data_IF_551774042275
#
_entry.id   IF_551774042275
#
_cell.length_a   1.000
_cell.length_b   1.000
_cell.length_c   1.000
_cell.angle_alpha   90.00
_cell.angle_beta   90.00
_cell.angle_gamma   90.00
#
_symmetry.space_group_name_H-M   'P 1'
#
loop_
_entity.id
_entity.type
_entity.pdbx_description
1 polymer ?
#
# COMPACT_ATOMS: atom_id res chain seq x y z
N UNK A 1 11.11 -20.66 -81.22
CA UNK A 1 10.16 -21.09 -82.20
C UNK A 1 8.81 -21.95 -81.34
N UNK A 2 7.80 -21.81 -81.66
CA UNK A 2 6.51 -21.63 -81.10
C UNK A 2 5.75 -22.81 -81.82
N UNK A 3 5.44 -24.59 -81.35
CA UNK A 3 4.64 -25.19 -81.79
C UNK A 3 3.62 -25.91 -80.79
N UNK A 4 3.40 -25.25 -79.81
CA UNK A 4 1.87 -26.05 -79.24
C UNK A 4 0.93 -25.70 -79.81
N UNK A 5 0.34 -27.02 -79.61
CA UNK A 5 -0.94 -27.25 -80.81
C UNK A 5 -0.91 -28.02 -81.69
N UNK A 6 -1.94 -28.84 -82.46
CA UNK A 6 -1.66 -29.02 -83.63
C UNK A 6 -2.97 -27.88 -84.90
N UNK A 7 -2.36 -27.60 -86.67
CA UNK A 7 -3.36 -27.49 -87.46
C UNK A 7 -4.29 -28.24 -88.66
N UNK A 8 -5.46 -27.59 -88.55
CA UNK A 8 -5.95 -27.77 -89.42
C UNK A 8 -5.79 -27.22 -90.75
N UNK A 9 -5.74 -27.95 -92.11
CA UNK A 9 -5.68 -26.88 -93.24
C UNK A 9 -6.88 -27.44 -94.07
N UNK A 10 -7.35 -26.56 -95.09
CA UNK A 10 -8.36 -26.98 -96.27
C UNK A 10 -7.58 -26.85 -97.10
N UNK A 11 -7.84 -27.46 -98.58
CA UNK A 11 -7.47 -27.21 -99.18
C UNK A 11 -7.68 -25.92 -100.39
N UNK A 12 -6.05 -25.65 -100.93
CA UNK A 12 -6.37 -23.94 -101.78
C UNK A 12 -6.77 -23.27 -100.78
N UNK A 13 -6.81 -23.04 -99.47
CA UNK A 13 -7.34 -22.12 -98.48
C UNK A 13 -5.90 -21.16 -97.74
N UNK A 14 -5.74 -19.84 -97.92
CA UNK A 14 -5.16 -19.22 -96.58
C UNK A 14 -5.13 -19.41 -95.28
N UNK A 15 -6.59 -19.68 -95.06
CA UNK A 15 -7.24 -20.00 -93.64
C UNK A 15 -6.49 -21.38 -92.59
N UNK A 16 -5.93 -20.79 -91.47
CA UNK A 16 -5.73 -21.91 -91.01
C UNK A 16 -5.51 -22.08 -89.80
N UNK A 17 -6.68 -23.29 -89.20
CA UNK A 17 -6.88 -23.77 -87.44
C UNK A 17 -6.69 -24.25 -86.85
N UNK A 18 -6.07 -23.79 -85.93
CA UNK A 18 -5.70 -24.56 -84.62
C UNK A 18 -5.99 -24.65 -83.79
N UNK A 19 -5.94 -26.19 -83.55
CA UNK A 19 -6.02 -26.68 -82.06
C UNK A 19 -5.12 -26.96 -81.01
N UNK A 20 -5.73 -26.49 -79.62
CA UNK A 20 -4.69 -26.26 -78.74
C UNK A 20 -4.01 -25.07 -78.65
N UNK A 21 -3.77 -24.40 -79.56
CA UNK A 21 -3.05 -23.21 -80.16
C UNK A 21 -2.99 -21.87 -79.24
N UNK A 22 -2.59 -21.35 -79.06
CA UNK A 22 -2.49 -19.65 -78.06
C UNK A 22 -1.75 -18.60 -78.79
N UNK A 23 -1.97 -18.74 -80.42
CA UNK A 23 -1.59 -17.25 -80.88
C UNK A 23 -1.49 -15.77 -80.82
N UNK A 24 -2.54 -15.84 -80.07
CA UNK A 24 -2.82 -14.18 -79.94
C UNK A 24 -2.20 -13.89 -78.27
N UNK A 25 -1.46 -14.87 -77.68
CA UNK A 25 -0.65 -14.52 -76.22
C UNK A 25 0.28 -13.63 -76.12
N UNK A 26 0.49 -12.80 -76.03
CA UNK A 26 1.75 -11.82 -76.11
C UNK A 26 2.84 -12.80 -75.64
N UNK A 27 2.79 -13.54 -74.53
CA UNK A 27 3.76 -14.38 -73.96
C UNK A 27 4.79 -15.64 -74.83
N UNK A 28 3.35 -15.72 -75.91
CA UNK A 28 3.97 -16.73 -76.96
C UNK A 28 4.34 -15.86 -78.00
N UNK A 29 4.54 -15.12 -78.22
CA UNK A 29 5.75 -14.15 -79.73
C UNK A 29 5.16 -14.51 -80.91
N UNK A 30 4.08 -14.99 -81.03
CA UNK A 30 3.36 -15.23 -82.63
C UNK A 30 2.64 -13.87 -83.29
N UNK A 31 3.37 -13.60 -84.19
CA UNK A 31 3.51 -12.31 -85.02
C UNK A 31 2.93 -12.33 -86.30
N UNK A 32 2.28 -11.77 -87.11
CA UNK A 32 2.41 -11.42 -88.45
C UNK A 32 3.55 -11.16 -88.85
N UNK A 33 3.65 -11.62 -90.73
CA UNK A 33 5.12 -11.89 -91.28
C UNK A 33 6.03 -13.47 -90.79
N UNK A 34 6.04 -13.43 -89.52
CA UNK A 34 6.88 -14.19 -89.19
C UNK A 34 6.79 -15.78 -90.50
N UNK A 35 7.76 -16.90 -90.27
CA UNK A 35 7.79 -18.06 -91.25
C UNK A 35 7.08 -18.90 -90.53
N UNK A 36 5.59 -19.51 -90.79
CA UNK A 36 5.54 -21.06 -90.35
C UNK A 36 5.53 -22.07 -91.17
N UNK A 37 6.46 -23.53 -90.72
CA UNK A 37 6.50 -24.53 -91.38
C UNK A 37 5.11 -25.37 -91.00
N UNK A 38 4.68 -26.14 -92.04
CA UNK A 38 3.49 -27.10 -91.73
C UNK A 38 3.55 -28.22 -93.09
N UNK A 39 3.98 -29.49 -91.86
CA UNK A 39 3.83 -30.66 -92.04
C UNK A 39 3.02 -31.64 -92.26
N UNK A 40 2.56 -31.57 -93.66
CA UNK A 40 1.61 -32.95 -94.27
C UNK A 40 2.63 -33.92 -94.87
N UNK A 41 2.30 -35.15 -94.24
CA UNK A 41 3.19 -36.57 -94.52
C UNK A 41 4.66 -35.94 -94.65
N UNK A 42 5.08 -36.32 -95.56
CA UNK A 42 6.66 -36.11 -95.53
C UNK A 42 7.05 -34.92 -95.99
N UNK A 43 5.72 -34.15 -96.05
CA UNK A 43 6.20 -32.58 -97.14
C UNK A 43 6.19 -31.55 -96.18
N UNK A 44 7.10 -30.85 -95.73
CA UNK A 44 6.89 -29.31 -95.15
C UNK A 44 6.67 -28.34 -95.96
N UNK A 45 5.51 -27.67 -95.67
CA UNK A 45 4.80 -26.67 -96.96
C UNK A 45 5.35 -25.34 -95.78
N UNK A 46 6.16 -24.50 -96.74
CA UNK A 46 6.77 -23.42 -96.04
C UNK A 46 5.84 -22.32 -96.20
N UNK A 47 5.45 -21.56 -95.48
CA UNK A 47 4.71 -20.15 -95.95
C UNK A 47 5.14 -18.99 -94.34
N UNK A 48 4.48 -18.06 -94.68
CA UNK A 48 4.26 -16.87 -93.61
C UNK A 48 2.80 -16.33 -93.00
N UNK A 49 2.69 -15.93 -91.98
CA UNK A 49 1.43 -15.54 -91.56
C UNK A 49 1.20 -13.61 -91.90
N UNK A 50 0.28 -13.88 -92.35
CA UNK A 50 -0.54 -12.67 -92.51
C UNK A 50 -0.91 -12.21 -91.97
N UNK A 51 -2.13 -12.12 -90.75
CA UNK A 51 -2.82 -11.94 -90.12
C UNK A 51 -3.64 -13.17 -89.08
N UNK A 52 -3.34 -12.66 -87.74
CA UNK A 52 -3.89 -13.84 -86.61
C UNK A 52 -5.04 -12.82 -85.74
N UNK A 53 -6.19 -13.73 -86.36
CA UNK A 53 -7.43 -13.35 -85.63
C UNK A 53 -7.77 -13.90 -84.42
N UNK A 54 -6.82 -15.12 -83.69
CA UNK A 54 -7.83 -15.31 -82.81
C UNK A 54 -6.11 -16.23 -81.74
N UNK A 55 -6.50 -17.21 -80.68
CA UNK A 55 -5.75 -18.04 -80.54
C UNK A 55 -5.51 -19.59 -81.33
N UNK A 56 -6.70 -19.50 -82.14
CA UNK A 56 -6.70 -20.85 -82.74
C UNK A 56 -7.12 -20.48 -84.21
N UNK A 57 -7.03 -19.41 -84.75
CA UNK A 57 -7.35 -18.55 -85.90
C UNK A 57 -6.60 -18.15 -86.90
N UNK A 58 -5.71 -17.86 -87.73
CA UNK A 58 -4.79 -17.48 -88.42
C UNK A 58 -4.75 -17.32 -90.21
N UNK A 59 -4.25 -16.76 -90.77
CA UNK A 59 -4.79 -16.55 -91.84
C UNK A 59 -2.62 -16.51 -92.37
N UNK A 60 -2.76 -17.01 -93.74
CA UNK A 60 -1.68 -17.25 -94.35
C UNK A 60 -1.03 -16.10 -95.48
N UNK A 61 -0.17 -16.27 -95.99
CA UNK A 61 0.06 -15.37 -97.25
C UNK A 61 -0.22 -16.40 -98.58
N UNK A 62 0.34 -17.27 -98.58
CA UNK A 62 -0.40 -17.97 -99.63
C UNK A 62 -1.12 -19.72 -99.22
N UNK A 63 -2.01 -19.76 -100.09
CA UNK A 63 -3.02 -20.80 -100.50
C UNK A 63 -2.14 -22.32 -99.98
N UNK A 64 -2.58 -23.25 -99.02
CA UNK A 64 -1.75 -24.69 -98.70
C UNK A 64 -2.94 -25.44 -99.65
N UNK A 65 -2.19 -26.15 -100.48
CA UNK A 65 -2.53 -26.79 -101.60
C UNK A 65 -3.42 -28.37 -101.25
N UNK A 66 -2.99 -28.82 -99.74
CA UNK A 66 -3.54 -29.90 -99.45
C UNK A 66 -4.52 -29.68 -97.87
N UNK A 67 -5.31 -30.55 -98.19
CA UNK A 67 -6.30 -30.76 -96.59
C UNK A 67 -5.47 -31.69 -95.81
N UNK A 68 -4.92 -31.34 -94.73
CA UNK A 68 -5.16 -31.99 -94.00
C UNK A 68 -5.53 -31.70 -92.29
N UNK A 69 -6.60 -32.53 -91.10
CA UNK A 69 -6.49 -31.98 -89.97
C UNK A 69 -5.39 -32.70 -89.04
N UNK A 70 -4.58 -32.08 -88.14
CA UNK A 70 -3.78 -32.35 -86.92
C UNK A 70 -2.59 -32.57 -87.71
N UNK A 71 -2.41 -31.52 -88.60
CA UNK A 71 -0.87 -31.52 -88.58
C UNK A 71 -0.05 -30.45 -87.71
N UNK A 72 1.32 -31.32 -87.71
CA UNK A 72 2.60 -30.73 -87.16
C UNK A 72 2.59 -29.29 -87.99
N UNK A 73 3.48 -27.64 -86.62
CA UNK A 73 3.47 -27.33 -87.76
C UNK A 73 4.52 -26.33 -86.34
N UNK A 74 5.49 -25.64 -87.21
CA UNK A 74 6.31 -24.82 -86.22
C UNK A 74 6.32 -23.55 -86.87
N UNK A 75 6.35 -22.42 -85.78
CA UNK A 75 6.60 -21.01 -86.34
C UNK A 75 7.95 -20.50 -85.14
N UNK A 76 8.67 -19.75 -86.61
CA UNK A 76 9.83 -19.37 -86.07
C UNK A 76 9.20 -17.85 -85.27
N UNK A 77 9.33 -18.03 -83.95
CA UNK A 77 8.86 -16.93 -82.66
C UNK A 77 10.51 -16.24 -82.79
N UNK A 78 12.20 -16.28 -83.06
CA UNK A 78 12.72 -15.62 -82.89
C UNK A 78 13.76 -15.46 -84.28
N UNK A 79 14.37 -14.19 -83.88
CA UNK A 79 15.98 -14.58 -84.71
C UNK A 79 16.36 -13.76 -83.33
N UNK A 80 17.23 -14.63 -82.94
CA UNK A 80 18.04 -15.06 -81.79
C UNK A 80 18.81 -13.65 -82.03
N UNK A 81 18.97 -12.50 -81.32
CA UNK A 81 19.70 -11.34 -81.45
C UNK A 81 19.03 -10.14 -81.79
N UNK A 82 17.99 -10.02 -81.94
CA UNK A 82 17.16 -8.95 -82.76
C UNK A 82 16.99 -7.71 -81.84
N UNK A 83 16.73 -6.60 -82.46
CA UNK A 83 16.20 -5.10 -81.98
C UNK A 83 14.56 -5.74 -81.06
N UNK A 84 13.70 -6.85 -81.83
CA UNK A 84 12.54 -6.90 -81.02
C UNK A 84 12.40 -7.83 -80.19
N UNK A 85 13.66 -8.51 -79.94
CA UNK A 85 13.50 -9.19 -78.68
C UNK A 85 14.03 -7.94 -77.47
N UNK A 86 14.82 -7.27 -77.55
CA UNK A 86 15.76 -6.76 -76.87
C UNK A 86 14.32 -5.38 -76.09
N UNK A 87 13.89 -4.70 -77.17
CA UNK A 87 12.74 -4.17 -77.03
C UNK A 87 11.30 -4.59 -76.26
N UNK A 88 10.83 -6.22 -76.46
CA UNK A 88 10.02 -6.73 -75.39
C UNK A 88 10.76 -6.45 -74.19
N UNK A 89 11.50 -7.16 -73.94
CA UNK A 89 12.22 -7.12 -72.36
C UNK A 89 12.58 -5.87 -71.69
N UNK A 90 12.73 -4.95 -72.53
CA UNK A 90 12.68 -3.10 -71.74
C UNK A 90 11.64 -3.12 -71.52
N UNK A 91 10.40 -3.32 -72.20
CA UNK A 91 8.82 -3.01 -72.01
C UNK A 91 8.35 -3.92 -71.09
N UNK A 92 9.09 -5.30 -70.72
CA UNK A 92 8.70 -6.20 -69.43
C UNK A 92 9.34 -5.61 -67.94
N UNK A 93 10.76 -4.96 -68.20
CA UNK A 93 11.45 -4.49 -66.94
C UNK A 93 10.51 -3.21 -66.55
N UNK A 94 10.05 -1.85 -67.91
CA UNK A 94 9.32 -0.55 -67.61
C UNK A 94 8.00 -1.33 -67.18
N UNK A 95 6.86 -2.45 -67.32
CA UNK A 95 5.85 -2.76 -67.53
C UNK A 95 5.47 -2.61 -65.61
N UNK A 96 7.04 -3.57 -64.92
CA UNK A 96 7.53 -3.78 -63.64
C UNK A 96 7.44 -2.75 -62.91
N UNK A 97 8.00 -1.59 -63.26
CA UNK A 97 8.88 -0.25 -62.83
C UNK A 97 7.25 0.34 -62.63
N UNK A 98 6.23 0.55 -63.58
CA UNK A 98 5.29 1.13 -63.44
C UNK A 98 4.48 0.44 -62.58
N UNK A 99 4.41 -0.83 -62.56
CA UNK A 99 3.41 -1.41 -61.55
C UNK A 99 3.64 -1.12 -60.07
N UNK A 100 5.27 -1.14 -59.75
CA UNK A 100 6.21 -0.70 -58.62
C UNK A 100 5.31 0.56 -58.25
N UNK A 101 5.38 1.51 -58.93
CA UNK A 101 5.36 2.91 -58.89
C UNK A 101 4.09 3.16 -58.68
N UNK A 102 3.27 2.50 -59.00
CA UNK A 102 1.60 2.67 -58.82
C UNK A 102 1.22 2.00 -57.35
N UNK A 103 1.78 0.72 -57.02
CA UNK A 103 1.85 0.44 -55.98
C UNK A 103 2.14 1.14 -54.80
N UNK A 104 3.23 1.93 -54.79
CA UNK A 104 3.62 3.14 -53.76
C UNK A 104 2.69 4.23 -53.71
N UNK A 105 2.16 5.00 -55.00
CA UNK A 105 1.40 5.87 -54.81
C UNK A 105 0.07 5.57 -53.91
N UNK A 106 -0.36 4.01 -54.57
CA UNK A 106 -1.58 3.98 -53.54
C UNK A 106 -1.27 3.68 -52.62
N UNK A 107 -0.05 3.29 -51.40
CA UNK A 107 0.11 3.39 -50.59
C UNK A 107 0.20 4.62 -49.62
N UNK A 108 0.77 5.74 -50.69
CA UNK A 108 1.29 6.97 -49.98
C UNK A 108 0.13 7.86 -49.71
N UNK A 109 -1.18 7.55 -51.06
CA UNK A 109 -1.79 8.25 -51.22
C UNK A 109 -3.64 7.60 -50.81
N UNK A 110 -4.04 6.63 -51.11
CA UNK A 110 -5.33 5.94 -50.41
C UNK A 110 -5.30 5.76 -48.94
N UNK A 111 -6.56 5.68 -48.29
CA UNK A 111 -6.53 5.23 -47.05
C UNK A 111 -7.09 3.80 -46.28
N UNK A 112 -6.93 3.48 -45.55
CA UNK A 112 -7.29 2.02 -44.63
C UNK A 112 -6.36 0.81 -45.45
N UNK A 113 -6.93 -0.48 -45.38
CA UNK A 113 -6.29 -1.44 -46.22
C UNK A 113 -6.72 -1.46 -47.60
N UNK A 114 -5.61 -1.75 -48.33
CA UNK A 114 -5.99 -1.92 -50.08
C UNK A 114 -5.51 -3.58 -50.55
N UNK A 115 -5.79 -3.65 -51.65
CA UNK A 115 -5.70 -4.54 -52.34
C UNK A 115 -4.80 -4.55 -53.13
N UNK A 116 -3.39 -5.11 -53.14
CA UNK A 116 -2.27 -5.08 -54.26
C UNK A 116 -1.76 -6.13 -54.88
N UNK A 117 -2.24 -6.16 -56.05
CA UNK A 117 -1.31 -6.93 -57.14
C UNK A 117 0.06 -6.78 -57.37
N UNK A 118 1.09 -7.98 -57.06
CA UNK A 118 2.53 -8.15 -57.40
C UNK A 118 2.76 -8.84 -58.69
N UNK A 119 4.00 -8.67 -59.11
CA UNK A 119 4.40 -8.62 -60.68
C UNK A 119 4.31 -10.07 -61.00
N UNK A 120 4.01 -11.03 -60.01
CA UNK A 120 3.68 -12.54 -59.94
C UNK A 120 2.29 -12.78 -60.37
N UNK A 121 1.33 -11.69 -60.17
CA UNK A 121 -0.05 -11.76 -60.54
C UNK A 121 -0.99 -12.08 -58.98
N UNK A 122 -0.05 -12.45 -57.98
CA UNK A 122 -0.92 -12.32 -56.57
C UNK A 122 -1.80 -11.50 -56.22
N UNK A 123 -2.41 -11.24 -55.06
CA UNK A 123 -2.97 -10.16 -54.09
C UNK A 123 -2.78 -10.28 -52.99
N UNK A 124 -2.50 -9.17 -52.80
CA UNK A 124 -1.63 -9.19 -51.24
C UNK A 124 -2.44 -7.86 -50.32
N UNK A 125 -2.99 -7.90 -49.11
CA UNK A 125 -3.54 -6.56 -48.16
C UNK A 125 -2.34 -5.52 -47.88
N UNK A 126 -2.21 -4.65 -47.85
CA UNK A 126 -1.31 -3.82 -47.54
C UNK A 126 -2.14 -2.69 -46.62
N UNK A 127 -1.56 -1.89 -45.33
CA UNK A 127 -1.73 -0.91 -44.87
C UNK A 127 -1.33 0.63 -45.23
N UNK A 128 -2.17 1.53 -45.70
CA UNK A 128 -1.71 2.59 -46.36
C UNK A 128 -0.42 3.48 -45.12
N UNK A 129 -0.02 4.82 -45.69
CA UNK A 129 0.45 5.01 -44.72
C UNK A 129 -0.12 5.80 -43.73
N UNK A 130 -1.33 6.71 -43.89
CA UNK A 130 -2.66 6.91 -43.71
C UNK A 130 -3.17 6.13 -42.32
N UNK A 131 -3.40 4.75 -42.40
CA UNK A 131 -3.88 4.08 -41.75
C UNK A 131 -2.50 3.43 -40.77
N UNK A 132 -1.55 3.53 -41.23
CA UNK A 132 -0.25 3.00 -40.24
C UNK A 132 -0.17 4.46 -39.01
N UNK A 133 -0.29 6.07 -39.44
CA UNK A 133 -0.45 7.09 -38.38
C UNK A 133 -1.61 7.07 -37.82
N UNK A 134 -2.51 6.61 -38.31
CA UNK A 134 -3.91 6.78 -37.67
C UNK A 134 -3.78 5.46 -36.67
N UNK A 135 -3.46 4.28 -36.76
CA UNK A 135 -3.06 3.66 -35.61
C UNK A 135 -1.87 3.68 -34.67
N UNK A 136 -1.18 4.70 -34.89
CA UNK A 136 0.23 5.32 -34.14
C UNK A 136 -0.60 6.51 -33.33
N UNK A 137 -1.19 7.16 -34.00
CA UNK A 137 -1.86 8.46 -33.44
C UNK A 137 -3.00 7.92 -32.16
N UNK A 138 -2.68 8.58 -30.56
CA UNK A 138 -3.44 8.60 -29.54
C UNK A 138 -2.32 7.40 -28.96
N UNK A 139 -1.52 6.57 -29.02
CA UNK A 139 -1.00 5.56 -28.21
C UNK A 139 0.11 6.49 -27.53
N UNK A 140 0.24 5.66 -26.51
CA UNK A 140 1.49 6.29 -25.33
C UNK A 140 2.60 6.07 -25.85
N UNK A 141 3.50 6.69 -25.38
CA UNK A 141 4.83 7.23 -25.85
C UNK A 141 5.71 5.89 -24.81
N UNK A 142 6.84 5.09 -25.08
CA UNK A 142 7.28 4.06 -24.51
C UNK A 142 8.31 4.94 -23.51
N UNK A 143 8.89 5.74 -24.00
CA UNK A 143 9.51 6.56 -22.97
C UNK A 143 8.69 7.22 -22.29
N UNK A 144 7.34 7.32 -21.73
CA UNK A 144 6.41 7.82 -21.08
C UNK A 144 6.13 9.08 -21.63
N UNK A 145 5.40 9.96 -20.53
CA UNK A 145 4.77 11.44 -20.91
C UNK A 145 3.92 11.69 -19.84
N UNK A 146 2.86 12.26 -20.04
CA UNK A 146 1.84 12.80 -19.08
C UNK A 146 0.34 12.57 -19.94
N UNK A 147 -0.56 12.18 -19.28
CA UNK A 147 -2.00 11.75 -19.29
C UNK A 147 -2.59 12.59 -18.89
N UNK A 148 -3.15 13.68 -19.73
CA UNK A 148 -4.31 14.62 -18.89
C UNK A 148 -5.68 14.41 -19.13
N UNK A 149 -6.19 13.07 -19.31
CA UNK A 149 -7.20 12.73 -19.58
C UNK A 149 -7.68 11.78 -18.75
N UNK A 150 -8.95 11.58 -18.51
CA UNK A 150 -9.42 9.85 -17.48
C UNK A 150 -8.85 9.09 -17.89
N UNK A 151 -8.24 7.80 -17.13
CA UNK A 151 -7.71 6.50 -17.54
C UNK A 151 -8.74 5.50 -16.85
N UNK A 152 -8.95 5.05 -17.47
CA UNK A 152 -9.91 3.40 -17.10
C UNK A 152 -9.22 2.68 -17.08
N UNK A 153 -9.14 1.66 -16.13
CA UNK A 153 -8.28 0.36 -15.85
C UNK A 153 -9.38 -1.19 -15.86
N UNK A 154 -8.77 -1.90 -16.66
CA UNK A 154 -9.97 -3.02 -17.45
C UNK A 154 -10.07 -4.13 -15.68
N UNK A 155 -8.63 -3.75 -15.16
CA UNK A 155 -8.55 -4.20 -13.90
C UNK A 155 -8.25 -3.83 -12.54
N UNK A 156 -8.99 -3.52 -11.30
CA UNK A 156 -8.21 -2.77 -10.07
C UNK A 156 -6.95 -2.67 -9.97
N UNK A 157 -5.92 -2.60 -10.74
CA UNK A 157 -4.55 -2.79 -10.14
C UNK A 157 -4.01 -1.79 -11.44
N UNK A 158 -2.73 -1.33 -10.43
CA UNK A 158 -2.03 -0.42 -11.79
C UNK A 158 -0.54 -1.03 -11.54
N UNK A 159 0.03 -1.61 -12.47
CA UNK A 159 1.74 -2.44 -12.07
C UNK A 159 2.84 -1.52 -12.33
N UNK A 160 3.76 -1.30 -11.49
CA UNK A 160 4.81 -1.05 -11.90
C UNK A 160 5.81 -1.39 -11.66
N UNK A 161 7.18 -1.51 -12.33
CA UNK A 161 8.10 -3.04 -12.30
C UNK A 161 8.70 -2.94 -10.48
N UNK A 162 8.06 -1.63 -9.60
CA UNK A 162 8.21 -2.00 -8.34
C UNK A 162 7.51 -2.65 -7.48
N UNK A 163 5.98 -2.92 -7.78
CA UNK A 163 5.04 -3.56 -7.18
C UNK A 163 3.57 -3.51 -8.26
N UNK A 164 2.60 -4.08 -7.16
CA UNK A 164 1.36 -4.13 -8.11
C UNK A 164 0.76 -3.40 -6.85
N UNK A 165 -0.15 -1.84 -6.90
CA UNK A 165 -0.99 -1.38 -6.43
C UNK A 165 -2.23 -1.36 -6.84
N UNK A 166 -3.38 -2.39 -6.08
CA UNK A 166 -4.59 -2.32 -6.51
C UNK A 166 -5.48 -1.48 -5.84
N UNK A 167 -6.00 -0.82 -6.68
CA UNK A 167 -7.35 0.20 -6.17
C UNK A 167 -8.59 -0.30 -5.59
N UNK A 168 -9.67 0.28 -4.63
CA UNK A 168 -10.53 -0.31 -4.21
C UNK A 168 -11.64 -0.52 -5.14
N UNK A 169 -12.28 -1.66 -5.05
CA UNK A 169 -13.70 -2.31 -5.59
C UNK A 169 -14.84 -1.28 -6.07
N UNK A 170 -15.13 -0.39 -4.99
CA UNK A 170 -15.65 0.73 -4.65
C UNK A 170 -15.44 2.30 -5.27
N UNK A 171 -16.33 2.48 -6.05
CA UNK A 171 -16.12 4.19 -6.39
C UNK A 171 -15.72 4.78 -5.35
N UNK A 172 -15.06 6.13 -5.46
CA UNK A 172 -15.06 6.79 -4.02
C UNK A 172 -13.59 7.19 -4.56
N UNK A 173 -13.28 8.19 -3.66
CA UNK A 173 -11.81 9.36 -3.85
C UNK A 173 -11.24 8.21 -2.48
N UNK A 174 -9.66 8.02 -3.25
CA UNK A 174 -8.83 7.53 -2.54
C UNK A 174 -8.11 8.58 -1.49
N UNK A 175 -7.81 7.59 -0.12
CA UNK A 175 -7.06 8.54 0.47
C UNK A 175 -5.57 8.20 0.27
N UNK A 176 -5.12 9.59 0.42
CA UNK A 176 -3.56 9.66 0.31
C UNK A 176 -2.77 10.10 1.32
N UNK A 177 -1.78 9.16 1.32
CA UNK A 177 -0.38 9.53 2.49
C UNK A 177 -0.67 11.15 3.22
N UNK A 178 -1.00 11.61 4.32
CA UNK A 178 -1.39 12.95 5.08
C UNK A 178 -2.63 13.30 5.49
N UNK A 179 -4.04 12.47 3.96
CA UNK A 179 -5.29 12.88 4.63
C UNK A 179 -5.56 12.45 6.07
N UNK A 180 -6.39 13.35 6.80
CA UNK A 180 -6.69 13.27 7.75
C UNK A 180 -5.66 12.70 9.02
N UNK A 181 -4.70 13.25 8.99
CA UNK A 181 -3.04 12.72 10.06
C UNK A 181 -2.60 11.73 10.08
N UNK A 182 -2.88 10.55 8.78
CA UNK A 182 -2.68 9.43 8.61
C UNK A 182 -1.35 9.16 7.35
N UNK A 183 -0.11 8.75 8.09
CA UNK A 183 0.73 8.58 7.14
C UNK A 183 1.85 9.67 7.12
N UNK A 184 1.42 10.99 7.71
CA UNK A 184 2.77 12.12 7.55
C UNK A 184 1.76 12.53 9.35
N UNK A 185 2.77 14.00 9.59
CA UNK A 185 2.66 14.44 10.47
C UNK A 185 0.79 14.91 11.17
N UNK A 186 0.70 14.45 12.44
CA UNK A 186 -1.06 14.78 12.84
C UNK A 186 -0.83 16.47 12.59
N UNK A 187 -2.36 16.58 12.37
CA UNK A 187 -3.05 17.92 11.96
C UNK A 187 -3.13 18.65 13.58
N UNK A 188 -2.12 19.88 13.24
CA UNK A 188 -2.34 21.06 14.54
C UNK A 188 -4.31 21.52 14.26
N UNK A 189 -4.71 22.05 15.44
CA UNK A 189 -6.11 22.22 16.22
C UNK A 189 -6.22 23.24 16.66
N UNK A 190 -6.09 23.98 16.82
CA UNK A 190 -6.36 25.26 17.57
C UNK A 190 -7.41 25.44 18.99
N UNK A 191 -8.65 24.44 18.65
CA UNK A 191 -9.91 24.17 19.40
C UNK A 191 -9.97 22.60 18.90
N UNK A 192 -10.27 21.60 19.99
CA UNK A 192 -10.46 20.00 19.85
C UNK A 192 -12.36 20.22 19.87
N UNK A 193 -12.77 20.97 20.17
CA UNK A 193 -14.21 20.75 20.14
C UNK A 193 -14.69 21.66 18.53
N UNK A 194 -14.17 21.78 17.61
CA UNK A 194 -14.20 22.77 16.36
C UNK A 194 -13.60 21.41 15.45
N UNK A 195 -13.29 20.29 15.65
CA UNK A 195 -12.90 19.38 14.56
C UNK A 195 -14.01 18.57 14.21
N UNK A 196 -14.58 18.76 12.94
CA UNK A 196 -15.36 18.00 12.16
C UNK A 196 -15.20 16.62 11.37
N UNK A 197 -13.85 16.88 10.89
CA UNK A 197 -13.22 15.70 9.94
C UNK A 197 -12.96 14.31 10.97
N UNK A 198 -12.58 13.28 11.15
CA UNK A 198 -12.26 12.32 11.33
C UNK A 198 -10.83 12.31 11.28
N UNK A 199 -10.15 11.71 12.30
CA UNK A 199 -8.53 11.63 11.83
C UNK A 199 -7.85 11.74 13.28
N UNK A 200 -6.53 12.56 12.92
CA UNK A 200 -5.21 12.34 14.33
C UNK A 200 -5.21 13.67 14.18
N UNK A 201 -5.21 14.47 15.52
CA UNK A 201 -5.08 16.16 15.52
C UNK A 201 -3.67 16.29 16.90
N UNK A 202 -2.88 17.36 16.94
CA UNK A 202 -1.99 17.42 17.93
C UNK A 202 -2.95 18.75 18.12
N UNK A 203 -2.51 19.75 19.49
CA UNK A 203 -3.07 20.65 20.12
C UNK A 203 -1.69 21.34 19.65
N UNK A 204 -2.30 22.94 19.44
CA UNK A 204 -1.88 23.48 18.56
C UNK A 204 -0.79 24.57 19.77
N UNK A 205 -1.76 24.05 21.11
CA UNK A 205 -0.93 24.68 22.34
C UNK A 205 -1.47 24.76 23.34
N UNK A 206 -0.24 24.55 24.82
CA UNK A 206 -0.32 23.84 25.80
C UNK A 206 -1.66 24.57 26.59
N UNK A 207 -2.50 25.62 26.22
CA UNK A 207 -3.65 26.44 27.12
C UNK A 207 -4.57 26.66 26.64
N UNK A 208 -5.34 25.53 25.56
CA UNK A 208 -6.27 25.62 25.25
C UNK A 208 -7.11 24.76 25.93
N UNK A 209 -8.46 25.45 26.36
CA UNK A 209 -9.74 25.22 27.60
C UNK A 209 -10.17 23.91 27.64
N UNK A 210 -10.10 23.55 26.41
CA UNK A 210 -11.03 22.44 26.20
C UNK A 210 -10.34 20.73 26.21
N UNK A 211 -8.83 20.95 26.14
CA UNK A 211 -7.82 19.71 27.13
C UNK A 211 -7.87 19.29 28.00
N UNK A 212 -7.71 18.08 28.05
CA UNK A 212 -7.87 16.68 29.39
C UNK A 212 -6.87 17.75 30.22
N UNK A 213 -5.96 18.43 30.53
CA UNK A 213 -4.89 18.88 30.77
C UNK A 213 -4.50 19.96 30.14
N UNK A 214 -3.67 20.96 30.68
CA UNK A 214 -3.21 21.91 29.82
C UNK A 214 -1.86 21.87 30.22
N UNK A 215 -1.50 20.90 28.51
CA UNK A 215 0.16 20.70 28.18
C UNK A 215 0.00 21.04 26.99
N UNK A 216 1.17 20.93 26.42
CA UNK A 216 1.77 20.39 24.70
C UNK A 216 2.13 19.06 24.43
N UNK A 217 1.81 18.94 23.20
CA UNK A 217 1.90 18.14 22.35
C UNK A 217 0.92 16.73 22.77
N UNK A 218 -0.37 17.45 23.44
CA UNK A 218 -1.15 16.23 23.24
C UNK A 218 -1.97 16.28 21.71
N UNK A 219 -2.22 14.25 21.51
CA UNK A 219 -2.49 14.14 20.75
C UNK A 219 -4.47 13.40 20.33
N UNK A 220 -5.01 13.47 20.03
CA UNK A 220 -6.33 13.21 20.12
C UNK A 220 -6.29 12.24 18.42
N UNK A 221 -7.46 11.10 19.05
CA UNK A 221 -8.09 10.51 17.92
C UNK A 221 -9.34 11.11 17.56
N UNK A 222 -10.19 12.28 16.73
CA UNK A 222 -11.41 11.78 16.41
C UNK A 222 -11.97 11.73 15.79
N UNK A 223 -13.18 11.05 16.19
CA UNK A 223 -14.23 10.05 15.21
C UNK A 223 -15.71 11.24 15.43
N UNK A 224 -16.41 11.01 14.39
CA UNK A 224 -17.44 12.01 14.36
C UNK A 224 -18.25 11.00 13.03
N UNK A 225 -19.20 11.01 13.39
CA UNK A 225 -21.15 10.49 13.04
C UNK A 225 -22.22 11.49 13.18
N UNK A 226 -22.55 12.20 12.05
CA UNK A 226 -23.14 13.27 12.43
C UNK A 226 -23.20 14.44 13.35
N UNK A 227 -23.95 14.32 14.38
CA UNK A 227 -23.86 15.18 15.69
C UNK A 227 -23.05 14.22 16.66
N UNK A 228 -22.97 12.95 16.69
CA UNK A 228 -21.95 12.40 17.52
C UNK A 228 -20.66 11.96 17.48
N UNK A 229 -19.60 12.25 18.12
CA UNK A 229 -18.01 12.28 18.23
C UNK A 229 -17.67 11.58 19.15
N UNK A 230 -16.68 10.57 19.18
CA UNK A 230 -15.64 10.70 20.74
C UNK A 230 -14.26 11.11 19.73
N UNK A 231 -13.92 11.03 21.06
CA UNK A 231 -12.48 11.86 21.01
C UNK A 231 -11.56 11.20 22.19
N UNK A 232 -10.55 10.51 21.45
CA UNK A 232 -9.73 9.99 22.50
C UNK A 232 -8.02 10.59 22.76
N UNK A 233 -7.83 11.31 23.93
CA UNK A 233 -6.81 11.93 23.69
C UNK A 233 -5.35 11.44 24.35
N UNK A 234 -4.32 11.12 23.52
CA UNK A 234 -3.04 10.58 24.72
C UNK A 234 -1.83 11.76 24.90
N UNK A 235 -1.42 11.56 25.56
CA UNK A 235 -0.15 11.94 26.20
C UNK A 235 0.88 11.78 25.12
N UNK A 236 1.81 12.60 25.18
CA UNK A 236 3.18 12.25 24.18
C UNK A 236 3.92 12.78 25.19
N UNK A 237 4.13 11.95 26.47
CA UNK A 237 5.47 11.79 27.29
C UNK A 237 5.91 10.44 27.16
N UNK A 238 6.56 10.62 27.86
CA UNK A 238 7.88 9.12 28.17
C UNK A 238 7.42 8.93 29.52
N UNK A 239 7.71 9.24 30.28
CA UNK A 239 7.59 9.01 31.96
C UNK A 239 5.75 9.28 32.00
N UNK A 240 4.88 10.29 32.08
CA UNK A 240 3.51 10.35 32.19
C UNK A 240 2.43 9.81 31.30
N UNK A 241 2.49 8.67 31.32
CA UNK A 241 1.49 7.71 29.91
C UNK A 241 -0.58 8.12 30.23
N UNK A 242 -0.67 9.12 30.61
CA UNK A 242 -2.07 9.19 30.67
C UNK A 242 -2.83 9.77 29.32
N UNK A 243 -4.27 8.95 29.25
CA UNK A 243 -5.11 8.74 28.12
C UNK A 243 -6.48 8.97 28.71
N UNK A 244 -7.17 9.71 27.68
CA UNK A 244 -8.25 10.35 28.03
C UNK A 244 -9.58 10.30 26.52
N UNK A 245 -10.91 10.04 27.37
CA UNK A 245 -12.35 9.70 26.65
C UNK A 245 -13.17 10.54 27.11
N UNK A 246 -13.55 11.69 25.94
CA UNK A 246 -14.65 12.37 26.17
C UNK A 246 -15.85 11.37 24.55
N UNK A 247 -16.99 12.15 24.63
CA UNK A 247 -17.66 12.04 23.42
C UNK A 247 -18.83 13.30 23.33
N UNK A 248 -19.13 13.56 22.17
CA UNK A 248 -20.05 14.38 21.65
C UNK A 248 -21.39 14.19 21.66
N UNK A 249 -22.69 14.94 21.76
CA UNK A 249 -23.93 14.26 21.60
C UNK A 249 -24.84 15.99 21.09
N UNK A 250 -25.77 15.75 20.78
CA UNK A 250 -26.48 17.16 19.93
C UNK A 250 -26.47 18.02 20.84
N UNK A 251 -25.66 18.02 22.14
CA UNK A 251 -26.27 18.71 22.95
C UNK A 251 -24.78 19.43 23.51
N UNK A 252 -23.74 18.71 22.63
CA UNK A 252 -22.18 19.63 22.90
C UNK A 252 -21.28 17.71 23.12
N UNK A 253 -20.37 18.66 23.80
CA UNK A 253 -18.78 17.74 24.53
C UNK A 253 -19.50 17.69 26.13
N UNK A 254 -18.68 15.97 26.47
CA UNK A 254 -19.00 15.96 27.80
C UNK A 254 -17.78 15.78 28.38
N UNK A 255 -17.92 15.52 29.45
CA UNK A 255 -16.40 15.76 30.30
C UNK A 255 -15.10 14.73 29.79
N UNK A 256 -14.04 14.84 29.74
CA UNK A 256 -13.28 14.26 30.08
C UNK A 256 -12.80 12.94 30.97
N UNK A 257 -12.57 12.28 30.79
CA UNK A 257 -12.55 10.78 31.61
C UNK A 257 -11.39 9.72 31.70
N UNK A 258 -10.64 10.42 32.17
CA UNK A 258 -9.09 9.05 32.87
C UNK A 258 -9.04 7.99 32.34
N UNK A 259 -8.42 7.24 31.76
CA UNK A 259 -8.16 5.98 31.56
C UNK A 259 -7.44 5.15 32.90
N UNK A 260 -8.04 4.66 33.52
CA UNK A 260 -6.88 3.92 34.45
C UNK A 260 -6.16 3.10 34.00
N UNK A 261 -4.84 2.78 33.84
CA UNK A 261 -3.71 1.50 33.25
C UNK A 261 -3.03 1.58 34.35
N UNK A 262 -1.87 0.52 34.31
CA UNK A 262 -0.95 0.61 35.11
C UNK A 262 0.23 1.31 35.64
N UNK A 263 -0.23 2.82 34.51
CA UNK A 263 0.95 3.83 34.79
C UNK A 263 0.24 4.86 35.94
N UNK A 264 -1.25 5.19 36.16
CA UNK A 264 -1.92 6.00 37.41
C UNK A 264 -2.70 5.09 38.56
N UNK A 265 -2.73 3.64 38.20
CA UNK A 265 -3.40 2.85 39.28
C UNK A 265 -1.85 1.59 39.80
N UNK A 266 -2.22 1.00 41.06
CA UNK A 266 -1.26 0.19 41.74
C UNK A 266 -2.68 -1.36 41.84
N UNK A 267 -1.92 -2.14 42.58
CA UNK A 267 -2.66 -2.95 43.16
C UNK A 267 -2.67 -3.33 44.99
N UNK A 268 -3.55 -3.03 45.88
CA UNK A 268 -3.46 -3.12 46.90
C UNK A 268 -2.96 -4.53 47.40
N UNK A 269 -2.18 -4.53 48.76
CA UNK A 269 -2.24 -6.33 49.39
C UNK A 269 -3.78 -6.85 49.52
N UNK A 270 -5.14 -6.60 49.00
CA UNK A 270 -6.06 -7.47 49.25
C UNK A 270 -6.41 -7.30 47.65
N UNK A 271 -5.67 -7.12 46.30
CA UNK A 271 -6.10 -7.04 45.04
C UNK A 271 -6.82 -5.90 44.06
N UNK A 272 -7.24 -5.06 45.32
CA UNK A 272 -8.19 -4.01 44.56
C UNK A 272 -7.29 -2.75 43.70
N UNK A 273 -7.94 -2.23 42.80
CA UNK A 273 -7.16 -1.12 42.04
C UNK A 273 -7.19 -0.15 43.07
N UNK A 274 -6.20 1.07 43.19
CA UNK A 274 -6.04 2.28 43.64
C UNK A 274 -5.28 3.18 42.81
N UNK A 275 -5.46 4.42 43.17
CA UNK A 275 -4.75 5.62 42.61
C UNK A 275 -3.45 5.29 42.75
N UNK A 276 -2.56 4.84 41.68
CA UNK A 276 -1.05 5.09 42.09
C UNK A 276 -0.38 7.55 42.82
N UNK A 277 0.60 6.35 43.83
CA UNK A 277 1.03 7.23 44.67
C UNK A 277 2.39 7.33 44.65
N UNK A 278 2.74 7.88 46.30
CA UNK A 278 4.41 7.29 46.62
C UNK A 278 3.74 5.97 47.17
N UNK A 279 3.94 4.96 47.40
CA UNK A 279 3.56 3.53 48.09
C UNK A 279 4.71 3.31 48.41
N UNK A 280 4.49 2.84 49.51
CA UNK A 280 5.63 1.61 50.38
C UNK A 280 4.84 0.39 50.50
N UNK A 281 5.40 -1.03 50.07
CA UNK A 281 4.98 -2.04 50.36
C UNK A 281 5.82 -2.65 51.53
N UNK A 282 5.31 -2.33 53.01
CA UNK A 282 5.82 -2.88 53.91
C UNK A 282 5.92 -4.05 54.33
N UNK A 283 7.06 -5.61 53.86
CA UNK A 283 7.16 -6.83 54.08
C UNK A 283 7.24 -6.99 55.69
N UNK A 284 7.81 -8.35 55.91
CA UNK A 284 8.47 -8.42 57.33
C UNK A 284 9.39 -8.35 57.50
N UNK A 285 10.44 -8.49 56.32
CA UNK A 285 12.01 -8.34 56.27
C UNK A 285 12.54 -7.27 55.37
N UNK A 286 11.62 -6.59 53.98
CA UNK A 286 11.76 -5.92 53.65
C UNK A 286 10.73 -4.80 53.47
N UNK A 287 11.13 -3.65 52.31
CA UNK A 287 9.82 -2.90 51.81
C UNK A 287 10.28 -3.20 49.98
N UNK A 288 8.93 -2.91 49.21
CA UNK A 288 8.51 -2.88 47.78
C UNK A 288 8.00 -1.59 47.81
N UNK A 289 9.14 -0.43 46.47
CA UNK A 289 8.77 0.71 46.57
C UNK A 289 8.67 0.89 44.86
N UNK A 290 7.18 2.02 44.69
CA UNK A 290 7.14 2.12 43.32
C UNK A 290 8.05 3.18 42.98
N UNK A 291 8.04 3.50 41.46
CA UNK A 291 8.65 4.79 40.97
C UNK A 291 9.02 6.57 41.99
N UNK A 292 7.72 6.74 42.27
CA UNK A 292 7.48 7.60 43.20
C UNK A 292 7.77 8.22 44.67
N UNK A 293 7.97 6.75 45.33
CA UNK A 293 8.57 6.22 46.74
C UNK A 293 10.31 6.11 46.29
N UNK A 294 11.06 5.66 45.24
CA UNK A 294 12.23 5.67 45.27
C UNK A 294 13.19 6.36 46.17
N UNK A 295 14.09 5.61 46.99
CA UNK A 295 14.82 6.41 47.90
C UNK A 295 14.21 6.13 49.42
N UNK A 296 12.88 5.66 49.69
CA UNK A 296 12.12 5.89 50.95
C UNK A 296 13.64 4.24 51.72
N UNK A 297 13.96 4.06 52.65
CA UNK A 297 14.65 2.97 53.53
C UNK A 297 13.43 1.99 54.68
N UNK A 298 13.88 1.26 54.40
CA UNK A 298 13.22 0.58 56.47
C UNK A 298 14.12 0.41 57.00
N UNK A 299 14.07 0.21 58.42
CA UNK A 299 14.79 -0.18 59.40
C UNK A 299 13.92 -0.93 60.22
N UNK A 300 14.40 -2.09 60.69
CA UNK A 300 13.70 -3.41 61.58
C UNK A 300 14.37 -2.92 63.10
N UNK A 301 13.52 -2.90 63.72
CA UNK A 301 13.81 -1.85 65.07
C UNK A 301 13.52 -2.87 66.52
N UNK A 302 12.26 -4.24 65.94
CA UNK A 302 11.81 -5.25 66.90
C UNK A 302 10.71 -6.27 66.26
N UNK A 303 10.40 -6.68 66.83
CA UNK A 303 9.39 -7.50 66.28
C UNK A 303 7.95 -6.92 66.30
N UNK A 304 7.23 -6.39 65.19
CA UNK A 304 6.21 -5.58 64.52
C UNK A 304 6.65 -4.55 64.98
N UNK A 305 7.98 -4.05 65.22
CA UNK A 305 8.10 -2.08 64.82
C UNK A 305 9.19 -2.32 63.65
N UNK A 306 8.84 -1.25 63.29
CA UNK A 306 9.07 -0.79 61.78
C UNK A 306 9.36 1.22 61.73
N UNK A 307 10.56 0.83 61.54
CA UNK A 307 10.69 2.70 60.74
C UNK A 307 10.65 2.96 59.85
N UNK A 308 9.89 3.64 58.83
CA UNK A 308 10.17 3.89 57.64
C UNK A 308 10.95 5.23 57.44
N UNK A 309 11.51 5.31 56.60
CA UNK A 309 12.97 6.48 56.59
C UNK A 309 12.30 7.13 55.31
N UNK A 310 12.72 8.79 54.92
CA UNK A 310 12.76 9.50 53.50
C UNK A 310 11.60 9.86 53.02
N UNK A 311 10.32 9.96 53.91
CA UNK A 311 9.02 10.32 54.00
C UNK A 311 8.55 11.59 54.57
N UNK A 312 7.24 12.18 54.56
CA UNK A 312 6.92 13.50 55.11
C UNK A 312 5.77 13.24 55.63
N UNK A 313 5.57 11.31 56.15
CA UNK A 313 4.53 11.02 56.64
C UNK A 313 3.36 10.56 55.58
N UNK A 314 1.84 10.57 56.12
CA UNK A 314 1.25 9.58 54.79
C UNK A 314 0.50 10.95 53.91
N UNK A 315 -0.27 10.34 52.88
CA UNK A 315 -0.40 11.58 51.93
C UNK A 315 -1.65 11.62 52.72
N UNK A 316 -1.71 13.36 52.48
CA UNK A 316 -2.76 13.91 52.87
C UNK A 316 -4.20 14.07 52.43
N UNK A 317 -4.29 13.60 50.95
CA UNK A 317 -5.42 14.10 49.83
C UNK A 317 -7.24 13.07 50.34
N UNK A 318 -6.75 12.18 51.72
CA UNK A 318 -7.82 11.04 51.65
C UNK A 318 -8.30 10.65 50.76
N UNK A 319 -7.62 9.91 49.67
CA UNK A 319 -8.24 9.21 48.24
C UNK A 319 -8.16 7.91 48.50
N UNK A 320 -7.37 7.51 49.64
CA UNK A 320 -7.64 6.20 50.62
C UNK A 320 -8.64 6.11 51.68
N UNK A 321 -9.67 6.93 51.51
CA UNK A 321 -10.55 6.84 52.35
C UNK A 321 -10.31 7.03 53.93
N UNK A 322 -10.56 6.88 54.84
CA UNK A 322 -10.62 7.60 56.60
C UNK A 322 -9.61 6.96 57.08
N UNK A 323 -9.10 6.00 56.69
CA UNK A 323 -7.63 4.77 57.39
C UNK A 323 -6.43 4.90 56.86
N UNK A 324 -6.53 6.71 57.15
CA UNK A 324 -5.22 7.34 57.05
C UNK A 324 -3.83 6.72 56.40
N UNK A 325 -4.11 6.21 55.50
CA UNK A 325 -3.21 6.25 54.11
C UNK A 325 -2.14 4.90 54.50
N UNK A 326 -3.28 3.67 54.85
CA UNK A 326 -2.63 2.05 54.52
C UNK A 326 -3.66 1.42 54.18
N UNK A 327 -2.97 0.25 54.44
CA UNK A 327 -4.18 -1.05 53.07
C UNK A 327 -3.66 -2.42 54.27
N UNK A 328 -4.30 -2.56 55.10
CA UNK A 328 -3.91 -3.72 55.77
C UNK A 328 -4.27 -4.91 55.51
N UNK A 329 -3.52 -6.36 54.98
CA UNK A 329 -3.68 -7.34 54.58
C UNK A 329 -5.09 -8.01 55.37
N UNK A 330 -5.89 -8.19 54.19
CA UNK A 330 -7.37 -9.21 55.18
C UNK A 330 -7.30 -10.79 54.68
N UNK A 331 -7.61 -11.48 55.57
CA UNK A 331 -7.76 -13.23 54.90
C UNK A 331 -8.56 -13.21 54.05
N UNK A 332 -9.36 -14.43 54.08
CA UNK A 332 -10.65 -14.58 53.00
C UNK A 332 -11.94 -14.22 52.95
N UNK A 333 -11.87 -13.93 54.51
CA UNK A 333 -13.96 -13.29 55.35
C UNK A 333 -13.66 -12.07 55.10
N UNK A 334 -12.62 -11.07 54.46
CA UNK A 334 -12.08 -9.54 54.38
C UNK A 334 -12.15 -9.04 56.37
N UNK A 335 -11.29 -10.05 57.15
CA UNK A 335 -11.26 -9.46 57.89
C UNK A 335 -9.74 -9.15 58.08
N UNK A 336 -9.45 -8.03 58.99
CA UNK A 336 -7.65 -8.01 59.36
C UNK A 336 -6.66 -8.93 59.60
N UNK A 337 -5.57 -9.70 59.33
CA UNK A 337 -4.77 -10.15 59.74
C UNK A 337 -4.12 -9.71 60.92
N UNK A 338 -4.03 -8.52 60.90
CA UNK A 338 -3.00 -7.36 62.04
C UNK A 338 -3.69 -6.44 62.29
N UNK A 339 -3.22 -6.16 63.26
CA UNK A 339 -3.76 -4.50 63.37
C UNK A 339 -2.62 -3.71 63.73
N UNK A 340 -2.19 -2.18 63.30
CA UNK A 340 -1.60 -1.14 63.32
C UNK A 340 -1.30 0.09 63.49
N UNK A 341 -0.67 0.53 64.42
CA UNK A 341 -0.61 1.17 65.42
C UNK A 341 0.68 2.29 64.60
N UNK A 342 0.78 3.36 64.46
CA UNK A 342 1.75 4.10 63.71
C UNK A 342 1.92 5.80 64.44
N UNK A 343 3.09 6.48 64.63
CA UNK A 343 3.35 7.39 65.02
C UNK A 343 4.50 8.23 63.96
N UNK A 344 4.20 9.62 63.50
CA UNK A 344 4.70 10.39 62.50
C UNK A 344 5.80 11.01 63.14
N UNK A 345 7.48 10.82 62.98
CA UNK A 345 8.00 11.67 63.77
C UNK A 345 8.03 13.11 63.27
N UNK A 346 8.66 13.78 63.63
CA UNK A 346 8.71 15.17 63.55
C UNK A 346 9.49 15.39 62.10
N UNK A 347 10.59 14.47 62.02
CA UNK A 347 11.49 14.54 60.82
C UNK A 347 10.79 14.12 59.43
N UNK A 348 9.52 13.36 59.32
CA UNK A 348 8.42 13.27 58.75
C UNK A 348 8.21 11.52 58.79
N UNK A 349 8.97 10.60 59.31
CA UNK A 349 9.87 9.40 59.05
C UNK A 349 8.73 9.08 59.84
N UNK A 350 7.83 7.62 59.25
CA UNK A 350 6.53 6.82 59.63
C UNK A 350 7.70 5.17 60.58
N UNK A 351 6.78 5.48 62.24
CA UNK A 351 6.90 4.45 63.06
C UNK A 351 5.55 3.69 62.96
N UNK A 352 5.70 2.34 62.35
CA UNK A 352 4.58 1.44 62.04
C UNK A 352 4.69 0.40 63.78
N UNK A 353 4.05 0.33 64.22
CA UNK A 353 3.73 -1.58 65.41
C UNK A 353 2.70 -1.90 64.72
N UNK A 354 2.76 -3.50 64.80
CA UNK A 354 2.01 -4.66 64.18
C UNK A 354 2.12 -5.09 65.12
N UNK A 355 0.38 -5.22 65.12
CA UNK A 355 0.42 -6.62 66.28
C UNK A 355 -0.68 -7.97 65.88
N UNK A 356 -0.83 -8.64 66.58
CA UNK A 356 -1.08 -9.63 65.87
C UNK A 356 -3.05 -9.88 66.12
N UNK A 357 -3.84 -9.88 64.88
CA UNK A 357 -5.45 -9.89 65.58
C UNK A 357 -6.13 -11.21 65.59
N UNK A 358 -6.53 -12.03 66.50
CA UNK A 358 -7.29 -13.03 65.89
C UNK A 358 -8.54 -13.12 65.69
N UNK A 359 -9.36 -12.18 65.72
CA UNK A 359 -10.37 -12.21 65.88
C UNK A 359 -11.64 -13.50 66.45
N UNK A 360 -11.40 -12.50 67.77
CA UNK A 360 -11.92 -13.96 68.46
C UNK A 360 -13.34 -13.78 68.60
N UNK A 361 -14.20 -12.59 68.11
CA UNK A 361 -15.46 -12.29 67.72
C UNK A 361 -16.15 -13.59 66.67
N UNK A 362 -14.99 -14.30 65.68
CA UNK A 362 -15.19 -15.48 64.50
C UNK A 362 -15.27 -16.64 65.49
N UNK A 363 -16.30 -17.68 65.13
CA UNK A 363 -16.23 -18.93 65.46
C UNK A 363 -14.94 -19.76 65.40
N UNK A 364 -14.41 -20.04 65.91
CA UNK A 364 -12.88 -20.74 66.33
C UNK A 364 -12.40 -21.30 65.31
N UNK A 365 -12.76 -21.80 64.32
CA UNK A 365 -12.54 -22.16 62.87
C UNK A 365 -11.76 -21.17 61.78
N UNK A 366 -12.29 -20.15 62.04
CA UNK A 366 -12.35 -18.78 61.36
C UNK A 366 -11.55 -17.83 62.23
N UNK A 367 -11.17 -18.21 63.12
CA UNK A 367 -10.24 -16.76 64.08
C UNK A 367 -9.23 -16.96 63.20
N UNK A 368 -8.07 -15.67 63.04
CA UNK A 368 -7.05 -15.92 62.81
C UNK A 368 -6.36 -16.40 63.46
N UNK A 369 -5.88 -18.06 63.74
CA UNK A 369 -4.34 -18.87 65.20
C UNK A 369 -3.63 -18.51 64.10
N UNK A 370 -2.11 -17.47 64.80
CA UNK A 370 -1.05 -17.48 63.55
C UNK A 370 -0.20 -18.33 64.29
N UNK A 371 0.80 -19.02 63.85
CA UNK A 371 2.14 -19.84 64.37
C UNK A 371 2.67 -18.52 64.88
N UNK A 372 3.23 -18.57 66.12
CA UNK A 372 4.77 -17.80 66.61
C UNK A 372 6.13 -18.54 65.97
N UNK A 373 5.80 -20.09 66.60
CA UNK A 373 7.25 -20.52 66.45
C UNK A 373 6.54 -22.06 67.02
N UNK A 374 7.22 -22.63 66.62
CA UNK A 374 7.50 -24.12 67.06
C UNK A 374 8.28 -24.58 68.19
N UNK A 375 7.99 -25.03 69.43
CA UNK A 375 8.64 -25.34 70.43
C UNK A 375 9.81 -26.57 70.14
N UNK A 376 10.97 -26.43 71.44
CA UNK A 376 12.06 -27.96 71.13
C UNK A 376 11.18 -28.82 71.08
N UNK A 377 9.91 -29.25 71.24
CA UNK A 377 9.21 -30.56 70.96
C UNK A 377 8.35 -30.73 69.54
N UNK A 378 8.02 -29.71 69.09
CA UNK A 378 7.64 -29.62 67.75
C UNK A 378 6.07 -29.60 67.85
N UNK A 379 5.96 -28.59 68.86
CA UNK A 379 4.61 -28.04 68.96
C UNK A 379 4.30 -26.72 68.57
N UNK A 380 3.23 -26.02 67.30
CA UNK A 380 2.94 -24.87 67.39
C UNK A 380 2.58 -24.14 68.72
N UNK A 381 3.34 -22.66 69.05
CA UNK A 381 3.05 -21.80 70.24
C UNK A 381 2.41 -20.65 69.11
N UNK A 382 0.93 -20.16 69.42
CA UNK A 382 0.38 -19.39 68.30
C UNK A 382 0.65 -18.15 69.40
N UNK A 383 0.89 -17.08 68.57
CA UNK A 383 0.10 -15.60 69.36
C UNK A 383 -1.03 -15.31 69.96
N UNK A 384 -0.46 -14.68 70.79
CA UNK A 384 -1.92 -14.26 71.58
C UNK A 384 -2.65 -13.00 70.91
N UNK A 385 -3.67 -12.47 70.76
CA UNK A 385 -4.36 -11.71 70.39
C UNK A 385 -3.64 -10.12 71.17
N UNK A 386 -3.54 -9.30 69.98
CA UNK A 386 -2.83 -7.78 70.44
C UNK A 386 -0.98 -7.99 71.09
N UNK A 387 -0.75 -9.26 70.42
CA UNK A 387 0.70 -9.59 70.76
C UNK A 387 1.24 -9.02 69.61
N UNK A 388 2.83 -8.18 69.95
CA UNK A 388 3.42 -7.84 69.02
C UNK A 388 3.86 -8.86 67.79
N UNK A 389 3.50 -8.53 66.27
CA UNK A 389 4.06 -9.69 65.41
C UNK A 389 4.79 -8.87 64.42
N UNK A 390 5.62 -9.53 63.86
CA UNK A 390 5.86 -9.10 62.24
C UNK A 390 4.51 -8.98 61.14
N UNK A 391 4.88 -8.71 60.08
CA UNK A 391 3.86 -8.84 59.27
C UNK A 391 3.62 -10.15 58.36
N UNK A 392 2.90 -10.45 58.43
CA UNK A 392 2.53 -12.18 57.62
C UNK A 392 3.05 -12.46 56.79
N UNK A 393 3.94 -13.95 56.36
CA UNK A 393 4.59 -14.11 55.50
C UNK A 393 3.97 -14.15 53.98
N UNK A 394 4.38 -13.95 52.81
CA UNK A 394 3.70 -13.21 52.03
C UNK A 394 2.78 -12.52 52.00
N UNK A 395 2.27 -11.78 52.74
CA UNK A 395 1.45 -10.55 52.67
C UNK A 395 2.20 -9.28 53.03
N UNK A 396 1.97 -8.15 52.82
CA UNK A 396 2.30 -7.05 53.34
C UNK A 396 1.27 -5.85 53.96
N UNK A 397 1.47 -4.55 54.20
CA UNK A 397 1.08 -3.31 54.22
C UNK A 397 1.39 -2.81 52.98
N UNK A 398 -0.29 -2.10 52.50
CA UNK A 398 0.76 -0.91 51.60
C UNK A 398 0.34 0.04 52.16
N UNK A 399 1.01 1.56 52.39
CA UNK A 399 1.30 2.42 53.56
C UNK A 399 1.82 3.72 51.79
N UNK A 400 0.47 4.84 51.85
CA UNK A 400 0.51 5.27 50.55
C UNK A 400 1.16 6.78 51.15
N UNK A 401 2.41 7.38 51.65
CA UNK A 401 3.15 7.97 51.82
C UNK A 401 3.37 9.30 51.24
N UNK A 402 3.70 10.25 51.63
CA UNK A 402 3.83 11.68 51.10
C UNK A 402 5.34 12.24 50.56
N UNK A 403 6.39 12.12 49.66
CA UNK A 403 7.74 12.06 49.33
C UNK A 403 8.18 13.83 49.50
N UNK A 404 8.97 13.83 50.05
CA UNK A 404 9.47 15.23 50.70
C UNK A 404 10.11 15.95 48.87
N UNK A 405 10.26 17.31 48.50
CA UNK A 405 10.34 17.76 47.64
C UNK A 405 11.55 17.70 46.83
N UNK A 406 12.77 17.12 47.62
CA UNK A 406 13.91 16.44 47.21
C UNK A 406 14.20 15.45 47.32
N UNK A 407 13.05 14.38 46.78
CA UNK A 407 12.89 12.86 46.55
C UNK A 407 13.43 13.03 44.90
N UNK A 408 14.06 11.62 44.85
CA UNK A 408 14.67 11.64 43.77
C UNK A 408 14.21 11.71 42.47
N UNK A 409 12.66 11.23 42.87
CA UNK A 409 11.36 11.19 41.68
C UNK A 409 10.85 12.68 41.88
N UNK A 410 10.51 13.47 42.38
CA UNK A 410 10.02 15.15 42.41
C UNK A 410 11.47 15.77 41.80
N UNK A 411 12.50 15.60 42.20
CA UNK A 411 13.73 16.33 41.35
C UNK A 411 13.82 15.77 39.75
N UNK A 412 13.76 14.29 39.51
CA UNK A 412 13.61 13.78 38.38
C UNK A 412 11.95 14.47 37.14
N UNK A 413 11.42 14.83 37.93
CA UNK A 413 10.07 14.94 37.17
C UNK A 413 10.00 16.55 36.86
N UNK A 414 11.08 17.38 38.03
CA UNK A 414 11.72 18.95 37.82
C UNK A 414 12.46 19.32 37.10
N UNK A 415 14.02 18.62 36.98
CA UNK A 415 14.53 18.44 35.45
C UNK A 415 13.91 18.59 34.53
N UNK A 416 12.76 17.41 34.25
CA UNK A 416 12.32 16.73 32.67
C UNK A 416 11.74 18.05 32.42
N UNK A 417 10.58 18.53 33.32
CA UNK A 417 9.92 19.62 32.75
C UNK A 417 11.00 20.84 32.58
N UNK A 418 12.15 21.53 33.66
CA UNK A 418 12.95 22.55 32.87
C UNK A 418 13.53 22.49 31.43
N UNK A 419 13.70 21.34 31.09
CA UNK A 419 14.62 20.58 29.35
C UNK A 419 13.11 20.74 28.94
N UNK A 420 12.04 20.40 29.35
CA UNK A 420 11.05 20.42 27.60
C UNK A 420 10.60 22.19 27.88
N UNK A 421 10.75 22.99 28.89
CA UNK A 421 10.35 24.38 28.84
C UNK A 421 11.64 25.00 27.65
N UNK A 422 12.80 24.82 27.90
CA UNK A 422 13.73 24.84 27.49
C UNK A 422 13.66 24.99 25.86
N UNK A 423 13.43 23.37 25.83
CA UNK A 423 13.14 22.86 24.13
C UNK A 423 12.27 24.12 23.80
N UNK A 424 11.23 24.21 24.54
CA UNK A 424 9.75 24.65 23.74
C UNK A 424 9.99 26.26 23.45
N UNK A 425 11.10 26.75 24.27
CA UNK A 425 11.54 28.02 23.82
C UNK A 425 12.44 28.36 22.83
N UNK A 426 13.52 27.43 22.78
CA UNK A 426 14.30 27.47 21.43
C UNK A 426 13.76 27.30 20.24
N UNK A 427 12.89 26.27 20.36
CA UNK A 427 11.60 26.18 19.24
C UNK A 427 10.88 27.57 18.68
N UNK A 428 10.78 28.01 19.70
CA UNK A 428 9.90 29.42 19.54
C UNK A 428 10.77 30.66 19.29
N UNK A 429 12.25 30.15 19.07
CA UNK A 429 13.28 31.35 19.05
C UNK A 429 13.30 30.84 17.48
N UNK A 430 13.55 30.01 17.27
CA UNK A 430 13.57 29.43 15.79
C UNK A 430 12.63 29.95 14.57
N UNK A 431 11.45 29.66 15.24
CA UNK A 431 10.12 29.73 14.42
C UNK A 431 10.44 31.55 14.21
N UNK A 432 10.46 32.26 15.22
CA UNK A 432 9.90 33.77 15.00
C UNK A 432 11.37 33.99 14.38
N UNK A 433 13.12 33.57 14.55
CA UNK A 433 13.93 33.62 13.14
C UNK A 433 13.18 33.66 11.93
N UNK A 434 12.75 32.31 11.73
CA UNK A 434 12.17 31.84 10.50
C UNK A 434 11.14 32.95 9.87
N UNK A 435 10.23 33.44 10.28
CA UNK A 435 9.42 34.25 10.69
C UNK A 435 9.90 36.02 9.80
N UNK A 436 11.27 35.92 10.84
CA UNK A 436 11.86 37.32 10.59
C UNK A 436 12.11 37.62 9.12
N UNK A 437 13.10 36.05 9.04
CA UNK A 437 13.44 35.89 7.64
C UNK A 437 13.11 36.27 6.40
N UNK A 438 11.77 35.30 6.42
CA UNK A 438 11.25 35.58 5.19
C UNK A 438 10.15 36.50 4.79
N UNK A 439 9.97 37.97 6.08
CA UNK A 439 9.68 38.93 5.97
C UNK A 439 10.81 40.08 5.02
N UNK A 440 12.06 39.74 5.08
CA UNK A 440 13.09 40.31 4.51
C UNK A 440 13.81 39.75 3.38
N UNK A 441 13.19 38.61 2.32
CA UNK A 441 13.16 38.53 1.17
C UNK A 441 11.71 39.25 0.69
#
# INVERSE_FOLDING_TARGET
MYNVGTVTTTANSTKLIGMGTKWKENINLVLPMQMIQIQIGNTVHNNSIHSIQSNTELTLNFPIPTAQTGAKYVIFTTTMDSISAAANAIVAMNSSNVQFSDIQNRIMTESGVIDVKLPDGTVRKTRTEAERDKQLDGKFDKAGGTISGDVTFSKNAVKSTKGTHALPAESGTLMQVGDYGWGAGAKSSSNWNEITENGVYVAASSSQPELPEAMNFLMVLHMQSGYTASQIAFRSNREITSTWRRSKDIFGWGKWYEFYTEANTTKDSNGNLKAASPIVKLFADHIELNEESEGVEMEHLGIGHYLIKGVVGFNADGAWGIDNGFVIPQDHNGKNMVLIDYEVRPDGDIEVFVFHQQNADMPERFQNKRIKHFDEEGVPVYFENYEPCDVPESRWIDMRVEMPVNSIYNLKQAEAERLAKEEAERQAEEEQKSEINIKRE
#
